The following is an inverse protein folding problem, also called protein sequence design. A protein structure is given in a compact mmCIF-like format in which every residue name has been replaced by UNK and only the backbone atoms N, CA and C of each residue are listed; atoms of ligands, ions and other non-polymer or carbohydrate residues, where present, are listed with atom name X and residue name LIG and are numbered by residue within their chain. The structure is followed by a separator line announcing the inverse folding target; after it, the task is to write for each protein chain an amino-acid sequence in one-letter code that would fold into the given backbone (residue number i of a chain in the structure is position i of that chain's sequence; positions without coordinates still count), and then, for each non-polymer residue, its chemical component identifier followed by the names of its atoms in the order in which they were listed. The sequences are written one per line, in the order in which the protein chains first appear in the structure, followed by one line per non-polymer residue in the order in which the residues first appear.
data_IF_928586302854
#
_entry.id   IF_928586302854
#
_cell.length_a   1.000
_cell.length_b   1.000
_cell.length_c   1.000
_cell.angle_alpha   90.00
_cell.angle_beta   90.00
_cell.angle_gamma   90.00
#
_symmetry.space_group_name_H-M   'P 1'
#
loop_
_entity.id
_entity.type
_entity.pdbx_description
1 polymer ?
#
# COMPACT_ATOMS: atom_id res chain seq x y z
N UNK A 1 16.50 26.32 13.20
CA UNK A 1 15.73 26.34 11.88
C UNK A 1 15.88 25.26 10.80
N UNK A 2 16.55 24.87 10.30
CA UNK A 2 17.00 24.14 9.42
C UNK A 2 16.06 22.75 9.95
N UNK A 3 16.48 21.90 10.89
CA UNK A 3 15.50 20.46 11.36
C UNK A 3 14.00 20.69 11.49
N UNK A 4 13.78 21.96 12.18
CA UNK A 4 12.13 22.41 11.88
C UNK A 4 11.72 22.56 10.82
N UNK A 5 12.28 23.17 9.94
CA UNK A 5 11.74 23.22 8.64
C UNK A 5 11.65 22.13 7.54
N UNK A 6 12.77 21.25 7.89
CA UNK A 6 12.72 19.67 7.12
C UNK A 6 11.70 18.91 7.54
N UNK A 7 11.32 18.68 8.50
CA UNK A 7 10.15 18.25 9.70
C UNK A 7 8.63 18.42 9.42
N UNK A 8 8.35 20.18 9.14
CA UNK A 8 7.14 20.43 8.97
C UNK A 8 7.03 20.01 7.13
N UNK A 9 8.62 19.97 6.16
CA UNK A 9 7.98 20.08 4.86
C UNK A 9 7.95 18.46 5.00
N UNK A 10 8.24 17.40 5.53
CA UNK A 10 8.18 16.36 5.30
C UNK A 10 6.82 15.91 5.92
N UNK A 11 6.47 16.39 6.76
CA UNK A 11 4.58 16.51 7.38
C UNK A 11 3.63 16.80 6.42
N UNK A 12 4.36 17.41 5.97
CA UNK A 12 3.14 18.52 4.65
C UNK A 12 3.34 17.65 3.51
N UNK A 13 4.19 16.60 3.01
CA UNK A 13 4.45 15.70 1.78
C UNK A 13 3.60 15.02 2.37
N UNK A 14 4.15 14.12 3.36
CA UNK A 14 3.31 12.81 3.91
C UNK A 14 1.92 12.96 4.19
N UNK A 15 1.25 14.41 4.48
CA UNK A 15 -0.13 13.86 4.18
C UNK A 15 -0.92 14.03 2.97
N UNK A 16 -0.25 15.27 2.32
CA UNK A 16 -0.51 15.01 0.48
C UNK A 16 -0.46 13.74 0.00
N UNK A 17 0.49 13.07 0.03
CA UNK A 17 1.14 11.75 0.13
C UNK A 17 -0.82 10.91 0.21
N UNK A 18 -0.64 10.67 1.46
CA UNK A 18 -1.72 10.40 2.32
C UNK A 18 -2.86 10.69 1.88
N UNK A 19 -3.38 11.79 1.44
CA UNK A 19 -4.97 12.24 1.01
C UNK A 19 -4.96 11.83 -0.60
N UNK A 20 -3.86 11.38 -0.92
CA UNK A 20 -3.45 11.31 -2.85
C UNK A 20 -4.02 9.67 -2.47
N UNK A 21 -3.42 9.50 -1.60
CA UNK A 21 -3.24 7.19 -1.88
C UNK A 21 -4.63 6.81 -2.15
N UNK A 22 -4.54 5.67 -2.93
CA UNK A 22 -6.11 4.99 -2.88
C UNK A 22 -6.28 3.77 -1.67
N UNK A 23 -6.86 3.60 -1.10
CA UNK A 23 -7.43 2.48 -0.46
C UNK A 23 -7.54 1.36 -1.42
N UNK A 24 -6.91 0.55 -0.83
CA UNK A 24 -7.20 -1.04 -1.65
C UNK A 24 -7.83 -2.08 -0.37
N UNK A 25 -9.38 -2.33 -0.72
CA UNK A 25 -9.82 -3.12 0.40
C UNK A 25 -10.60 -4.86 -0.54
N UNK A 26 -10.40 -4.61 -1.61
CA UNK A 26 -10.84 -6.05 -2.68
C UNK A 26 -9.87 -6.84 -2.69
N UNK A 27 -10.32 -8.17 -2.65
CA UNK A 27 -9.51 -9.34 -2.42
C UNK A 27 -8.58 -9.25 -3.96
N UNK A 28 -9.59 -8.68 -5.29
CA UNK A 28 -9.43 -8.47 -6.22
C UNK A 28 -8.27 -7.41 -6.52
N UNK A 29 -8.42 -6.31 -5.85
CA UNK A 29 -7.48 -5.34 -6.28
C UNK A 29 -6.06 -5.72 -5.44
N UNK A 30 -6.34 -6.52 -4.55
CA UNK A 30 -5.32 -6.93 -3.84
C UNK A 30 -4.27 -7.95 -4.66
N UNK A 31 -4.61 -8.60 -5.50
CA UNK A 31 -4.37 -9.54 -6.20
C UNK A 31 -3.82 -9.00 -7.29
N UNK A 32 -4.21 -7.92 -8.01
CA UNK A 32 -3.67 -7.25 -9.16
C UNK A 32 -2.33 -6.18 -8.67
N UNK A 33 -2.30 -5.95 -7.68
CA UNK A 33 -1.22 -5.11 -7.01
C UNK A 33 -0.39 -6.29 -6.61
N UNK A 34 -0.37 -7.30 -5.80
CA UNK A 34 0.75 -8.48 -5.96
C UNK A 34 0.84 -8.72 -7.03
N UNK A 35 0.51 -9.09 -8.47
CA UNK A 35 0.54 -9.48 -9.64
C UNK A 35 1.34 -8.71 -10.27
N UNK A 36 1.17 -7.42 -10.37
CA UNK A 36 1.74 -6.08 -10.59
C UNK A 36 3.80 -6.60 -9.97
N UNK A 37 3.79 -6.34 -8.61
CA UNK A 37 4.40 -6.09 -8.18
C UNK A 37 5.68 -7.56 -8.07
N UNK A 38 4.54 -8.80 -7.80
CA UNK A 38 5.81 -10.39 -8.60
C UNK A 38 5.99 -10.37 -9.89
N UNK A 39 5.27 -9.17 -10.82
CA UNK A 39 5.53 -9.61 -11.98
C UNK A 39 4.89 -11.02 -12.57
N UNK A 40 4.04 -12.00 -11.50
CA UNK A 40 3.68 -12.87 -12.08
C UNK A 40 2.07 -13.00 -11.22
N UNK A 41 1.56 -13.95 -12.36
CA UNK A 41 0.02 -13.61 -11.83
C UNK A 41 -0.69 -14.71 -10.74
N UNK A 42 0.25 -15.59 -10.52
CA UNK A 42 0.17 -17.14 -9.93
C UNK A 42 0.23 -16.76 -8.69
N UNK A 43 1.73 -15.81 -8.45
CA UNK A 43 1.92 -15.29 -7.40
C UNK A 43 1.38 -14.44 -6.75
N UNK A 44 0.63 -13.94 -7.51
CA UNK A 44 -0.15 -12.90 -7.08
C UNK A 44 -1.49 -12.79 -6.46
N UNK A 45 -2.25 -14.07 -7.01
CA UNK A 45 -3.31 -14.99 -6.20
C UNK A 45 -3.30 -15.71 -4.86
N UNK A 46 -1.85 -16.04 -5.13
CA UNK A 46 -1.46 -17.15 -3.76
C UNK A 46 -1.28 -16.00 -2.49
N UNK A 47 -0.78 -14.38 -2.68
CA UNK A 47 -0.71 -13.72 -1.86
C UNK A 47 -2.16 -13.19 -1.14
N UNK A 48 -2.75 -12.81 -2.58
CA UNK A 48 -4.58 -12.49 -2.11
C UNK A 48 -5.11 -13.72 -1.33
N UNK A 49 -4.97 -14.88 -1.86
CA UNK A 49 -5.65 -16.09 -0.60
C UNK A 49 -4.95 -16.07 0.40
N UNK A 50 -3.93 -15.69 0.74
CA UNK A 50 -3.07 -15.47 2.29
C UNK A 50 -3.87 -14.63 2.41
N UNK A 51 -3.76 -13.15 2.22
CA UNK A 51 -4.20 -12.48 2.98
C UNK A 51 -5.73 -12.28 3.02
N UNK A 52 -6.67 -13.19 2.62
CA UNK A 52 -7.55 -13.18 2.94
C UNK A 52 -7.96 -13.92 3.95
N UNK A 53 -6.90 -15.36 4.01
CA UNK A 53 -7.08 -15.86 5.08
C UNK A 53 -6.76 -15.44 6.78
N UNK A 54 -5.60 -14.56 6.66
CA UNK A 54 -5.24 -13.78 7.92
C UNK A 54 -6.08 -12.57 8.04
N UNK A 55 -6.80 -12.22 7.03
CA UNK A 55 -7.08 -11.13 6.84
C UNK A 55 -6.82 -9.59 7.30
N UNK A 56 -7.11 -8.13 7.28
CA UNK A 56 -6.28 -7.01 7.26
C UNK A 56 -5.15 -6.99 8.28
N UNK A 57 -5.30 -7.17 9.50
CA UNK A 57 -4.67 -7.25 10.53
C UNK A 57 -3.46 -8.41 11.30
N UNK A 58 -3.89 -9.85 10.37
CA UNK A 58 -3.29 -10.81 11.16
C UNK A 58 -3.69 -11.59 11.98
#
# INVERSE_FOLDING_TARGET
ALKRGIDAAAAAVAESLLKSAREVEEQSEIANVATISAQDSKIGQVIAEAFDKVGKDG
#
